data_IF_295910288552
#
_entry.id   IF_295910288552
#
_cell.length_a   1.000
_cell.length_b   1.000
_cell.length_c   1.000
_cell.angle_alpha   90.00
_cell.angle_beta   90.00
_cell.angle_gamma   90.00
#
_symmetry.space_group_name_H-M   'P 1'
#
loop_
_entity.id
_entity.type
_entity.pdbx_description
1 polymer ?
#
# COMPACT_ATOMS: atom_id res chain seq x y z
N UNK A 1 -4.83 58.87 -4.19
CA UNK A 1 -4.54 58.21 -2.90
C UNK A 1 -4.96 56.54 -3.20
N UNK A 2 -4.21 55.92 -4.02
CA UNK A 2 -4.45 54.51 -4.12
C UNK A 2 -4.16 53.30 -3.05
N UNK A 3 -5.24 52.97 -1.90
CA UNK A 3 -4.53 51.93 -1.29
C UNK A 3 -4.39 50.60 -1.90
N UNK A 4 -3.23 50.36 -1.91
CA UNK A 4 -3.28 48.73 -2.91
C UNK A 4 -3.41 48.02 -1.40
N UNK A 5 -4.57 46.90 -0.93
CA UNK A 5 -4.66 46.49 -0.19
C UNK A 5 -3.82 44.91 -0.82
N UNK A 6 -2.53 44.41 -0.27
CA UNK A 6 -2.38 43.24 -0.22
C UNK A 6 -3.43 41.98 0.33
N UNK A 7 -3.97 41.21 -0.38
CA UNK A 7 -4.80 40.28 0.19
C UNK A 7 -3.53 39.55 0.10
N UNK A 8 -3.19 38.89 1.27
CA UNK A 8 -2.30 37.95 1.66
C UNK A 8 -3.43 36.35 1.37
N UNK A 9 -3.05 35.95 0.31
CA UNK A 9 -4.01 34.22 -0.40
C UNK A 9 -3.42 33.37 0.90
N UNK A 10 -3.98 32.97 1.65
CA UNK A 10 -3.72 31.63 2.19
C UNK A 10 -3.63 30.54 1.44
N UNK A 11 -2.42 30.34 0.97
CA UNK A 11 -2.43 28.83 0.04
C UNK A 11 -2.98 27.88 1.04
N UNK A 12 -4.33 27.40 0.50
CA UNK A 12 -4.61 25.83 1.01
C UNK A 12 -3.96 24.78 0.54
N UNK A 13 -2.78 23.80 1.35
CA UNK A 13 -2.46 22.95 0.81
C UNK A 13 -3.38 21.80 1.09
N UNK A 14 -3.44 20.99 -0.33
CA UNK A 14 -4.50 19.48 -0.40
C UNK A 14 -4.38 18.64 0.91
N UNK A 15 -4.90 18.56 1.52
CA UNK A 15 -5.16 17.65 2.80
C UNK A 15 -4.57 16.02 2.34
N UNK A 16 -3.30 15.59 2.57
CA UNK A 16 -2.84 13.96 2.41
C UNK A 16 -3.42 12.92 2.60
N UNK A 17 -4.55 12.98 3.52
CA UNK A 17 -5.24 12.31 4.28
C UNK A 17 -6.14 11.25 3.80
N UNK A 18 -6.38 11.24 2.53
CA UNK A 18 -7.03 10.44 1.74
C UNK A 18 -5.67 9.45 1.24
N UNK A 19 -5.06 10.21 0.64
CA UNK A 19 -3.95 9.76 0.26
C UNK A 19 -3.14 8.46 1.46
N UNK A 20 -3.24 8.79 2.51
CA UNK A 20 -2.41 8.13 3.60
C UNK A 20 -3.18 6.85 3.87
N UNK A 21 -4.27 7.17 3.86
CA UNK A 21 -5.76 5.97 4.15
C UNK A 21 -6.17 4.80 2.85
N UNK A 22 -5.85 5.74 1.95
CA UNK A 22 -6.16 4.66 1.05
C UNK A 22 -4.11 3.96 0.31
N UNK A 23 -3.27 4.36 0.67
CA UNK A 23 -2.03 3.55 1.02
C UNK A 23 -2.00 2.52 1.45
N UNK A 24 -2.56 2.69 3.37
CA UNK A 24 -2.71 2.42 4.16
C UNK A 24 -3.22 0.71 4.06
N UNK A 25 -4.70 0.93 2.97
CA UNK A 25 -5.64 -0.09 2.69
C UNK A 25 -4.90 -1.24 1.77
N UNK A 26 -4.72 -0.47 0.98
CA UNK A 26 -4.27 -0.93 -0.54
C UNK A 26 -3.02 -1.92 -0.52
N UNK A 27 -2.01 -0.98 0.77
CA UNK A 27 -0.69 -2.37 1.12
C UNK A 27 -1.03 -3.09 2.51
N UNK A 28 -1.89 -3.01 3.05
CA UNK A 28 -2.59 -3.96 3.71
C UNK A 28 -3.06 -5.64 2.87
N UNK A 29 -3.72 -4.59 1.76
CA UNK A 29 -4.84 -5.51 0.95
C UNK A 29 -3.84 -6.80 0.32
N UNK A 30 -2.73 -6.38 -0.40
CA UNK A 30 -1.18 -6.62 -1.16
C UNK A 30 -0.59 -7.37 -0.52
N UNK A 31 -0.39 -6.94 0.56
CA UNK A 31 0.59 -7.88 1.61
C UNK A 31 -0.35 -9.38 1.93
N UNK A 32 -1.47 -9.16 1.83
CA UNK A 32 -2.43 -10.37 2.24
C UNK A 32 -2.71 -10.93 1.07
N UNK A 33 -3.18 -10.53 -0.02
CA UNK A 33 -2.78 -10.97 -1.41
C UNK A 33 -1.43 -12.00 -1.86
N UNK A 34 -0.44 -11.32 -1.97
CA UNK A 34 1.06 -11.70 -2.04
C UNK A 34 1.53 -12.70 -1.36
N UNK A 35 1.31 -12.52 0.26
CA UNK A 35 1.57 -13.91 1.08
C UNK A 35 0.55 -15.08 1.18
N UNK A 36 -0.90 -14.66 0.78
CA UNK A 36 -1.61 -16.11 0.62
C UNK A 36 -2.30 -15.93 1.97
N UNK A 37 -2.47 -14.65 2.57
CA UNK A 37 -2.94 -14.89 3.76
C UNK A 37 -4.41 -14.11 4.06
N UNK A 38 -5.07 -13.88 5.27
CA UNK A 38 -5.89 -13.15 5.79
C UNK A 38 -5.97 -11.79 5.59
N UNK A 39 -6.47 -10.96 5.33
CA UNK A 39 -6.19 -9.27 5.56
C UNK A 39 -6.91 -9.22 6.77
N UNK A 40 -7.19 -9.63 7.19
CA UNK A 40 -8.06 -9.42 9.45
C UNK A 40 -6.44 -9.74 9.76
N UNK A 41 -4.99 -10.41 9.38
CA UNK A 41 -4.42 -10.59 10.43
C UNK A 41 -3.28 -9.33 10.23
N UNK A 42 -3.21 -8.65 8.99
CA UNK A 42 -2.57 -7.71 8.45
C UNK A 42 -2.77 -6.29 9.40
N UNK A 43 -1.83 -5.66 9.73
CA UNK A 43 -1.48 -4.51 11.12
C UNK A 43 -1.02 -3.84 9.92
N UNK A 44 -1.47 -2.65 9.96
CA UNK A 44 -0.54 -1.23 9.42
C UNK A 44 0.64 -0.68 10.81
N UNK A 45 1.25 -0.42 10.67
CA UNK A 45 1.66 -0.33 12.21
C UNK A 45 2.15 1.36 11.78
N UNK A 46 2.62 1.96 11.03
CA UNK A 46 2.32 3.17 10.12
C UNK A 46 2.67 3.43 9.17
N UNK A 47 3.06 4.65 8.87
CA UNK A 47 3.06 5.23 7.31
C UNK A 47 3.65 6.80 7.50
N UNK A 48 4.71 6.36 7.35
CA UNK A 48 6.47 7.31 6.92
C UNK A 48 6.39 7.78 5.30
N UNK A 49 6.08 9.37 4.89
CA UNK A 49 6.22 9.79 3.48
C UNK A 49 5.09 8.97 2.83
N UNK A 50 5.47 8.22 1.86
CA UNK A 50 4.69 7.61 1.37
C UNK A 50 4.95 6.49 1.28
N UNK A 51 5.06 5.68 2.04
CA UNK A 51 5.79 4.24 2.67
C UNK A 51 4.73 4.05 3.95
N UNK A 52 3.99 2.93 3.19
CA UNK A 52 3.11 2.63 4.47
C UNK A 52 4.36 0.81 5.07
N UNK A 53 4.01 0.72 6.56
CA UNK A 53 4.72 -0.07 7.43
C UNK A 53 3.68 -1.26 7.93
N UNK A 54 3.58 -2.57 7.19
CA UNK A 54 2.85 -3.31 7.12
C UNK A 54 3.21 -5.02 7.89
N UNK A 55 2.65 -5.29 8.72
CA UNK A 55 3.05 -6.86 9.45
C UNK A 55 2.47 -7.81 9.51
N UNK A 56 2.63 -8.91 9.41
CA UNK A 56 1.75 -10.26 10.48
C UNK A 56 3.00 -11.20 11.06
N UNK A 57 1.93 -11.64 11.80
CA UNK A 57 2.59 -13.04 12.40
C UNK A 57 1.60 -14.39 11.79
N UNK A 58 2.93 -14.94 11.14
CA UNK A 58 2.58 -15.98 10.09
C UNK A 58 2.32 -17.82 11.43
N UNK A 59 0.67 -17.73 10.56
CA UNK A 59 0.53 -18.76 11.58
C UNK A 59 1.02 -20.49 11.90
N UNK A 60 1.60 -20.62 10.84
CA UNK A 60 2.88 -21.96 10.95
C UNK A 60 3.45 -22.15 12.10
N UNK A 61 4.19 -21.33 11.98
CA UNK A 61 6.01 -20.73 12.76
C UNK A 61 5.62 -19.66 13.89
N UNK A 62 4.37 -18.65 14.09
CA UNK A 62 5.01 -17.56 14.53
C UNK A 62 5.69 -16.64 14.95
N UNK A 63 6.66 -16.12 13.29
CA UNK A 63 7.18 -15.63 12.82
C UNK A 63 6.82 -14.16 12.45
N UNK A 64 7.31 -13.03 13.23
CA UNK A 64 7.26 -11.98 12.14
C UNK A 64 7.59 -11.45 11.07
N UNK A 65 6.38 -11.24 10.41
CA UNK A 65 6.82 -10.83 9.15
C UNK A 65 6.18 -9.68 8.31
N UNK A 66 7.41 -8.63 8.62
CA UNK A 66 7.58 -7.34 8.09
C UNK A 66 7.79 -6.92 6.59
N UNK A 67 6.28 -6.05 5.80
CA UNK A 67 6.66 -5.63 4.65
C UNK A 67 6.69 -4.28 4.61
N UNK A 68 7.24 -3.46 3.83
CA UNK A 68 7.44 -1.77 3.46
C UNK A 68 6.82 -2.01 2.00
N UNK A 69 5.79 -0.93 1.35
CA UNK A 69 4.74 -0.51 0.99
C UNK A 69 4.37 0.41 0.30
N UNK A 70 4.79 0.65 -1.01
CA UNK A 70 4.29 2.05 -1.36
C UNK A 70 3.64 2.20 -2.48
N UNK A 71 2.68 2.74 -3.32
CA UNK A 71 2.16 3.00 -4.53
C UNK A 71 2.63 4.40 -5.71
N UNK A 72 2.79 3.71 -7.08
CA UNK A 72 3.52 4.24 -7.86
C UNK A 72 2.31 4.14 -9.14
N UNK A 73 1.54 4.92 -9.56
CA UNK A 73 0.56 5.02 -10.47
C UNK A 73 -0.82 3.55 -9.71
N UNK A 74 -1.21 2.97 -10.48
CA UNK A 74 -1.94 1.46 -9.84
C UNK A 74 -0.86 0.52 -9.66
N UNK A 75 0.43 0.85 -9.45
CA UNK A 75 0.99 -0.42 -8.50
C UNK A 75 1.23 -0.19 -6.91
N UNK A 76 1.38 -1.72 -6.63
CA UNK A 76 1.51 -1.57 -5.17
C UNK A 76 3.16 -2.05 -5.43
N UNK A 77 3.78 -1.31 -5.02
CA UNK A 77 5.37 -1.97 -5.12
C UNK A 77 6.27 -1.82 -3.61
N UNK A 78 6.17 -3.84 -3.35
CA UNK A 78 7.10 -3.62 -1.96
C UNK A 78 8.50 -4.48 -1.39
N UNK A 79 8.78 -4.55 -0.29
CA UNK A 79 9.82 -4.87 -0.33
C UNK A 79 9.61 -5.14 1.46
N UNK A 80 10.34 -6.79 1.54
CA UNK A 80 10.57 -7.15 2.95
C UNK A 80 10.93 -6.06 3.95
N UNK A 81 10.64 -5.83 5.02
CA UNK A 81 11.36 -5.06 6.30
C UNK A 81 11.79 -5.91 7.26
N UNK A 82 12.36 -7.26 7.04
CA UNK A 82 12.47 -8.09 8.11
C UNK A 82 14.14 -7.62 8.48
N UNK A 83 14.74 -7.58 9.55
CA UNK A 83 16.14 -7.03 9.57
C UNK A 83 17.41 -8.16 8.56
N UNK A 84 17.40 -9.58 8.16
CA UNK A 84 17.66 -10.04 8.18
C UNK A 84 17.33 -10.67 5.93
N UNK A 85 16.81 -9.24 5.57
CA UNK A 85 16.38 -9.50 4.28
C UNK A 85 16.99 -8.44 3.26
N UNK A 86 17.67 -8.48 2.16
CA UNK A 86 17.77 -7.72 1.37
C UNK A 86 16.91 -6.16 1.42
N UNK A 87 15.77 -6.14 1.54
CA UNK A 87 14.78 -5.12 1.77
C UNK A 87 14.84 -4.33 0.55
N UNK A 88 14.99 -5.37 -0.42
CA UNK A 88 15.25 -4.54 -2.09
C UNK A 88 13.16 -4.33 -2.33
N UNK A 89 13.24 -3.57 -3.37
CA UNK A 89 12.10 -2.89 -3.44
C UNK A 89 11.55 -3.67 -4.77
N UNK A 90 10.30 -4.90 -4.93
CA UNK A 90 10.22 -5.70 -5.86
C UNK A 90 9.71 -4.73 -7.34
N UNK A 91 10.89 -4.32 -7.97
CA UNK A 91 10.56 -3.27 -9.05
C UNK A 91 11.29 -3.88 -10.81
N UNK A 92 11.68 -5.35 -9.99
CA UNK A 92 12.56 -5.92 -11.69
C UNK A 92 11.90 -5.89 -12.55
N UNK A 93 11.65 -6.65 -13.44
CA UNK A 93 11.37 -7.11 -14.35
C UNK A 93 10.89 -8.74 -14.70
N UNK A 94 11.51 -9.79 -13.26
CA UNK A 94 11.56 -10.86 -13.20
C UNK A 94 10.46 -10.87 -11.99
N UNK A 95 10.15 -9.55 -11.11
CA UNK A 95 9.47 -9.37 -10.01
C UNK A 95 8.00 -9.57 -10.77
N UNK A 96 6.69 -10.32 -9.71
CA UNK A 96 5.69 -10.12 -9.96
C UNK A 96 4.92 -8.89 -9.85
N UNK A 97 4.15 -8.54 -10.72
CA UNK A 97 3.35 -6.97 -10.63
C UNK A 97 2.27 -6.93 -9.55
N UNK A 98 2.16 -6.49 -8.62
CA UNK A 98 1.14 -6.17 -8.09
C UNK A 98 0.31 -4.89 -8.22
N UNK A 99 -1.50 -5.12 -8.75
CA UNK A 99 -1.60 -3.43 -8.50
C UNK A 99 -3.14 -3.64 -8.04
N UNK A 100 -3.77 -2.65 -7.84
CA UNK A 100 -4.64 -2.35 -6.72
C UNK A 100 -5.43 -1.06 -7.63
N UNK A 101 -7.20 -1.62 -7.99
CA UNK A 101 -8.41 -0.34 -8.06
C UNK A 101 -8.76 -0.33 -6.83
N UNK A 102 -9.80 0.95 -7.25
CA UNK A 102 -10.10 1.23 -6.19
C UNK A 102 -11.56 1.45 -6.66
N UNK A 103 -12.95 0.57 -7.01
CA UNK A 103 -14.27 0.73 -7.18
C UNK A 103 -15.02 1.21 -6.27
N UNK A 104 -16.16 1.91 -5.86
CA UNK A 104 -17.07 2.57 -5.11
C UNK A 104 -16.57 2.36 -3.51
N UNK A 105 -16.83 1.07 -3.19
CA UNK A 105 -16.44 0.64 -1.68
C UNK A 105 -15.66 -1.11 -1.88
N UNK A 106 -15.18 -1.25 -2.84
CA UNK A 106 -14.38 -2.34 -3.07
C UNK A 106 -12.65 -1.99 -3.61
N UNK A 107 -11.88 -2.82 -3.03
CA UNK A 107 -10.59 -2.56 -3.34
C UNK A 107 -9.87 -3.64 -4.10
N UNK A 108 -9.39 -3.99 -5.44
CA UNK A 108 -9.49 -5.17 -6.16
C UNK A 108 -7.69 -4.84 -6.20
N UNK A 109 -6.67 -6.16 -5.83
CA UNK A 109 -5.96 -6.19 -5.78
C UNK A 109 -5.28 -7.38 -7.10
N UNK A 110 -4.74 -7.14 -7.94
CA UNK A 110 -4.22 -8.33 -9.22
C UNK A 110 -2.96 -8.38 -8.96
N UNK A 111 -2.29 -9.62 -8.79
CA UNK A 111 -0.93 -10.30 -9.07
C UNK A 111 -0.90 -10.73 -10.36
N UNK A 112 0.12 -10.06 -11.30
CA UNK A 112 0.58 -10.62 -12.29
C UNK A 112 1.83 -11.41 -12.32
N UNK A 113 1.89 -12.61 -12.58
CA UNK A 113 2.72 -13.53 -12.43
C UNK A 113 3.84 -13.40 -13.73
N UNK A 114 4.77 -14.13 -13.28
CA UNK A 114 6.10 -13.99 -14.50
C UNK A 114 5.71 -15.32 -15.81
N UNK A 115 4.70 -15.81 -15.71
CA UNK A 115 4.51 -17.10 -16.37
C UNK A 115 3.48 -16.18 -17.31
N UNK A 116 3.26 -15.43 -16.91
CA UNK A 116 1.49 -14.67 -17.54
C UNK A 116 0.38 -14.87 -16.90
N UNK A 117 0.60 -15.98 -15.69
CA UNK A 117 -1.34 -15.90 -15.21
C UNK A 117 -1.33 -14.56 -13.87
N UNK A 118 -2.06 -14.82 -13.66
CA UNK A 118 -3.21 -13.58 -12.37
C UNK A 118 -3.84 -14.19 -11.93
N UNK A 119 -3.47 -13.51 -10.19
CA UNK A 119 -4.73 -13.48 -9.52
C UNK A 119 -5.00 -12.26 -9.12
N UNK A 120 -6.81 -12.34 -8.47
CA UNK A 120 -7.45 -11.16 -8.22
C UNK A 120 -8.03 -11.53 -6.62
N UNK A 121 -7.81 -10.57 -5.87
CA UNK A 121 -8.64 -10.70 -4.61
C UNK A 121 -9.23 -9.09 -4.13
N UNK A 122 -10.74 -9.58 -3.83
CA UNK A 122 -11.36 -8.42 -3.90
C UNK A 122 -11.81 -7.89 -1.94
N UNK A 123 -11.82 -6.80 -2.00
CA UNK A 123 -11.68 -6.83 -0.12
C UNK A 123 -12.68 -5.35 0.16
N UNK A 124 -14.11 -5.14 0.87
CA UNK A 124 -14.39 -4.18 0.95
C UNK A 124 -13.41 -2.99 2.24
N UNK A 125 -13.61 -1.79 1.60
CA UNK A 125 -12.67 -1.11 2.10
C UNK A 125 -12.97 -0.38 3.62
N UNK A 126 -14.08 -0.89 4.20
CA UNK A 126 -14.56 -0.98 5.53
C UNK A 126 -14.16 -2.06 6.15
N UNK A 127 -13.63 -3.06 5.50
CA UNK A 127 -13.10 -4.30 6.22
C UNK A 127 -11.28 -4.53 6.42
N UNK A 128 -10.66 -3.33 5.72
CA UNK A 128 -9.69 -2.71 5.72
C UNK A 128 -8.96 -2.30 7.03
#
# INVERSE_FOLDING_TARGET
MIMFTTFFGLASLPVKANDSSVLGKACKAAVASVFGRDHKSMKLDKIEGDVAFVHYIRSSDHSLWAVKCKLDGDRVIWASNNPDDSKRWRTDPLDDVVKYSIEDTMLTITQEYTDGSSSNDEYKLSGL
#
